data_IF_904282864490
#
_entry.id   IF_904282864490
#
_cell.length_a   1.000
_cell.length_b   1.000
_cell.length_c   1.000
_cell.angle_alpha   90.00
_cell.angle_beta   90.00
_cell.angle_gamma   90.00
#
_symmetry.space_group_name_H-M   'P 1'
#
loop_
_entity.id
_entity.type
_entity.pdbx_description
1 polymer ?
#
# COMPACT_ATOMS: atom_id res chain seq x y z
N UNK A 1 -7.97 -8.74 -4.95
CA UNK A 1 -7.09 -7.80 -5.87
C UNK A 1 -7.77 -5.98 -5.91
N UNK A 2 -6.75 -5.38 -5.32
CA UNK A 2 -7.63 -3.80 -5.68
C UNK A 2 -6.89 -3.23 -6.43
N UNK A 3 -7.22 -2.29 -7.11
CA UNK A 3 -6.55 -2.00 -8.52
C UNK A 3 -7.05 -0.46 -8.09
N UNK A 4 -6.65 0.82 -8.27
CA UNK A 4 -6.72 1.89 -8.00
C UNK A 4 -6.81 2.87 -9.37
N UNK A 5 -7.44 3.77 -9.42
CA UNK A 5 -7.48 4.28 -10.77
C UNK A 5 -5.88 4.94 -10.96
N UNK A 6 -5.88 5.49 -12.17
CA UNK A 6 -4.14 5.84 -12.98
C UNK A 6 -4.10 7.22 -12.73
N UNK A 7 -4.24 7.71 -11.71
CA UNK A 7 -3.93 8.77 -10.77
C UNK A 7 -3.04 9.18 -10.25
N UNK A 8 -2.12 8.44 -10.17
CA UNK A 8 -0.87 8.50 -9.52
C UNK A 8 0.31 9.08 -10.49
N UNK A 9 0.87 10.24 -9.92
CA UNK A 9 2.41 11.15 -10.67
C UNK A 9 3.61 10.92 -10.26
N UNK A 10 3.56 10.20 -9.29
CA UNK A 10 5.29 10.18 -8.91
C UNK A 10 4.91 8.69 -7.90
N UNK A 11 6.72 7.95 -7.73
CA UNK A 11 6.47 7.00 -7.32
C UNK A 11 6.48 7.44 -5.58
N UNK A 12 6.19 8.25 -4.94
CA UNK A 12 6.34 8.90 -3.52
C UNK A 12 4.63 8.68 -2.92
N UNK A 13 3.77 9.17 -4.06
CA UNK A 13 2.72 8.87 -4.04
C UNK A 13 2.01 6.82 -4.40
N UNK A 14 2.63 6.39 -4.90
CA UNK A 14 2.26 4.65 -5.34
C UNK A 14 2.50 4.51 -3.85
N UNK A 15 4.00 4.67 -3.43
CA UNK A 15 4.16 4.17 -2.39
C UNK A 15 3.36 4.39 -1.04
N UNK A 16 3.11 5.48 -0.55
CA UNK A 16 2.75 6.34 0.23
C UNK A 16 1.15 5.43 0.16
N UNK A 17 0.38 5.20 -0.75
CA UNK A 17 -0.83 4.48 -1.25
C UNK A 17 -0.76 3.18 -0.64
N UNK A 18 0.67 2.50 -1.20
CA UNK A 18 0.50 0.95 -0.75
C UNK A 18 1.17 0.52 0.93
N UNK A 19 1.99 1.71 1.41
CA UNK A 19 1.79 1.84 2.76
C UNK A 19 0.93 1.85 3.47
N UNK A 20 -0.28 2.67 3.01
CA UNK A 20 -1.62 3.12 3.52
C UNK A 20 -2.47 1.73 3.47
N UNK A 21 -2.30 1.34 2.83
CA UNK A 21 -2.94 0.10 2.15
C UNK A 21 -2.84 -1.40 3.22
N UNK A 22 -0.70 -1.55 3.39
CA UNK A 22 -0.48 -1.93 3.95
C UNK A 22 -1.19 -1.67 5.60
N UNK A 23 -1.06 -0.42 6.10
CA UNK A 23 -1.19 -0.33 7.68
C UNK A 23 -2.47 -0.65 7.58
N UNK A 24 -4.00 -0.67 6.84
CA UNK A 24 -5.05 -0.48 7.12
C UNK A 24 -5.39 -2.23 6.91
N UNK A 25 -4.88 -3.10 6.34
CA UNK A 25 -4.92 -4.76 6.38
C UNK A 25 -4.07 -4.92 7.49
N UNK A 26 -3.32 -4.61 7.94
CA UNK A 26 -2.29 -5.24 8.98
C UNK A 26 -3.20 -4.72 10.40
N UNK A 27 -3.75 -3.76 10.26
CA UNK A 27 -4.51 -3.05 11.52
C UNK A 27 -5.51 -3.81 11.86
N UNK A 28 -6.51 -4.20 10.60
CA UNK A 28 -7.97 -5.18 10.49
C UNK A 28 -7.28 -6.26 10.77
N UNK A 29 -6.21 -6.43 10.66
CA UNK A 29 -5.91 -8.09 11.32
C UNK A 29 -6.33 -8.97 9.66
N UNK A 30 -5.96 -8.59 8.51
CA UNK A 30 -7.12 -9.03 7.42
C UNK A 30 -5.61 -10.36 6.38
N UNK A 31 -4.49 -9.54 7.07
CA UNK A 31 -3.16 -9.90 6.38
C UNK A 31 -1.95 -9.19 7.50
N UNK A 32 -1.25 -10.18 7.71
CA UNK A 32 0.32 -9.69 8.00
C UNK A 32 0.74 -8.90 7.15
N UNK A 33 0.94 -8.41 6.65
CA UNK A 33 0.92 -7.72 5.08
C UNK A 33 2.62 -7.68 4.30
N UNK A 34 3.25 -9.13 4.96
CA UNK A 34 4.35 -9.08 4.07
C UNK A 34 4.97 -9.60 3.28
N UNK A 35 5.30 -8.73 2.57
CA UNK A 35 5.67 -8.52 0.91
C UNK A 35 6.47 -9.78 0.69
N UNK A 36 7.98 -10.09 1.49
CA UNK A 36 8.40 -10.69 1.30
C UNK A 36 7.87 -12.50 1.20
N UNK A 37 7.58 -12.84 2.20
CA UNK A 37 6.49 -14.13 1.98
C UNK A 37 5.32 -14.43 1.03
N UNK A 38 4.82 -12.97 0.63
CA UNK A 38 3.77 -12.55 -0.02
C UNK A 38 2.42 -12.96 0.21
N UNK A 39 2.23 -12.91 1.66
CA UNK A 39 1.19 -12.33 2.19
C UNK A 39 0.61 -10.96 1.55
N UNK A 40 1.20 -10.51 0.85
CA UNK A 40 0.55 -8.53 0.06
C UNK A 40 1.53 -8.84 -1.13
N UNK A 41 1.08 -8.49 -2.28
CA UNK A 41 1.60 -8.90 -3.51
C UNK A 41 1.09 -7.41 -4.10
N UNK A 42 2.42 -6.79 -5.12
CA UNK A 42 2.20 -5.49 -5.76
C UNK A 42 2.30 -5.92 -6.92
N UNK A 43 1.67 -5.26 -8.20
CA UNK A 43 2.25 -5.24 -9.06
C UNK A 43 1.93 -3.85 -9.88
N UNK A 44 3.01 -3.18 -10.48
CA UNK A 44 3.16 -1.48 -10.65
C UNK A 44 2.61 -1.42 -11.96
N UNK A 45 1.80 -0.89 -12.10
CA UNK A 45 1.47 -0.64 -13.82
C UNK A 45 1.76 1.39 -14.44
N UNK A 46 2.90 1.04 -15.35
CA UNK A 46 3.30 2.61 -15.58
C UNK A 46 3.34 2.64 -16.80
N UNK A 47 2.92 3.51 -17.57
CA UNK A 47 2.67 4.48 -18.53
C UNK A 47 3.37 6.30 -18.37
N UNK A 48 4.17 7.06 -19.34
CA UNK A 48 4.36 7.49 -19.34
C UNK A 48 3.42 8.65 -20.78
N UNK A 49 3.22 10.23 -20.73
CA UNK A 49 2.77 10.66 -21.28
C UNK A 49 3.59 12.57 -21.53
N UNK A 50 3.32 13.03 -22.74
CA UNK A 50 3.63 14.78 -22.66
C UNK A 50 3.02 14.98 -21.59
N UNK A 51 3.77 16.28 -21.13
CA UNK A 51 2.90 16.79 -20.25
C UNK A 51 1.93 18.10 -21.01
N UNK A 52 1.01 17.83 -20.27
CA UNK A 52 -0.23 18.31 -20.42
C UNK A 52 -1.34 17.73 -21.64
N UNK A 53 -0.86 16.61 -21.66
CA UNK A 53 -2.07 15.58 -22.64
C UNK A 53 -2.67 14.81 -21.42
N UNK A 54 -4.14 14.33 -21.91
CA UNK A 54 -5.27 13.46 -21.02
C UNK A 54 -4.89 12.06 -21.61
N UNK A 55 -4.33 11.61 -22.64
CA UNK A 55 -4.29 10.29 -23.39
C UNK A 55 -3.12 9.88 -22.82
N UNK A 56 -3.22 9.19 -21.80
CA UNK A 56 -2.26 7.81 -21.34
C UNK A 56 -1.78 7.39 -22.33
N UNK A 57 -0.21 6.97 -21.90
CA UNK A 57 0.55 6.81 -22.75
C UNK A 57 1.00 5.09 -22.57
N UNK A 58 1.48 3.91 -23.30
CA UNK A 58 1.77 2.49 -23.64
C UNK A 58 1.98 2.39 -22.62
N UNK A 59 1.03 0.80 -21.64
CA UNK A 59 1.24 0.46 -20.24
C UNK A 59 2.33 -0.60 -20.05
N UNK A 60 3.45 -0.45 -19.17
CA UNK A 60 4.13 -1.51 -18.91
C UNK A 60 3.60 -2.34 -17.44
N UNK A 61 3.67 -3.57 -17.09
CA UNK A 61 3.44 -3.93 -15.79
C UNK A 61 4.91 -4.50 -15.68
N UNK A 62 5.23 -4.30 -14.06
CA UNK A 62 6.18 -4.73 -13.56
C UNK A 62 5.98 -5.79 -12.44
N UNK A 63 6.74 -6.79 -12.32
CA UNK A 63 6.33 -7.44 -11.52
C UNK A 63 7.57 -7.73 -10.41
N UNK A 64 7.54 -9.00 -9.43
CA UNK A 64 8.84 -9.16 -8.72
C UNK A 64 9.58 -8.29 -7.75
N UNK A 65 8.41 -7.31 -7.29
CA UNK A 65 8.16 -6.08 -6.08
C UNK A 65 8.18 -6.42 -5.10
N UNK A 66 8.82 -6.83 -3.97
CA UNK A 66 8.86 -7.41 -2.74
C UNK A 66 8.74 -6.56 -1.43
N UNK A 67 9.04 -5.20 -1.37
CA UNK A 67 9.13 -3.98 -0.62
C UNK A 67 8.68 -3.02 -1.03
N UNK A 68 8.72 -1.58 0.18
CA UNK A 68 8.22 -0.53 -0.76
C UNK A 68 9.47 0.01 -1.00
N UNK A 69 10.05 -0.13 -0.93
CA UNK A 69 11.70 0.62 -1.61
C UNK A 69 12.03 -0.08 -2.71
N UNK A 70 11.71 -1.27 -3.28
CA UNK A 70 11.70 -1.87 -4.83
C UNK A 70 10.88 -0.92 -5.31
N UNK A 71 9.52 -1.00 -5.01
CA UNK A 71 8.41 -0.44 -5.76
C UNK A 71 9.10 1.15 -6.14
N UNK A 72 9.57 1.52 -5.07
CA UNK A 72 9.65 2.97 -5.70
C UNK A 72 11.05 3.06 -6.26
N UNK A 73 11.63 2.28 -6.40
CA UNK A 73 13.11 2.23 -7.40
C UNK A 73 12.41 1.30 -8.59
N UNK A 74 12.01 0.50 -8.48
CA UNK A 74 11.18 0.07 -9.67
C UNK A 74 10.69 0.79 -10.60
N UNK A 75 9.84 1.97 -10.51
CA UNK A 75 9.36 2.94 -10.81
C UNK A 75 10.19 3.90 -11.34
N UNK A 76 11.05 4.12 -10.95
CA UNK A 76 11.71 5.31 -11.29
C UNK A 76 12.96 4.89 -12.94
N UNK A 77 13.09 3.52 -12.28
CA UNK A 77 14.10 2.84 -13.88
C UNK A 77 13.01 2.76 -14.38
N UNK A 78 11.97 2.16 -14.41
CA UNK A 78 11.07 2.01 -15.75
C UNK A 78 10.64 2.94 -16.63
N UNK A 79 10.32 4.41 -15.66
CA UNK A 79 10.01 6.05 -16.10
C UNK A 79 11.43 6.46 -16.81
N UNK A 80 12.55 5.88 -16.26
CA UNK A 80 13.89 6.57 -16.84
C UNK A 80 14.07 5.46 -18.31
N UNK A 81 13.56 4.42 -18.44
CA UNK A 81 13.57 3.55 -19.70
C UNK A 81 12.33 3.96 -20.91
N UNK A 82 11.33 4.31 -20.64
CA UNK A 82 10.30 4.71 -21.18
C UNK A 82 10.45 5.94 -21.70
N UNK A 83 11.27 7.10 -20.92
CA UNK A 83 11.45 8.33 -21.42
C UNK A 83 12.50 8.56 -22.37
N UNK A 84 13.85 7.31 -22.40
CA UNK A 84 14.77 6.88 -23.18
C UNK A 84 14.38 6.47 -24.80
N UNK A 85 13.13 5.21 -24.41
CA UNK A 85 12.57 5.19 -25.78
C UNK A 85 11.95 5.92 -26.34
N UNK A 86 11.14 7.27 -25.87
CA UNK A 86 10.31 8.00 -26.12
C UNK A 86 11.38 8.95 -26.42
N UNK A 87 12.37 9.71 -26.19
CA UNK A 87 13.01 10.85 -26.50
C UNK A 87 13.76 10.15 -27.65
N UNK A 88 14.20 8.97 -27.72
CA UNK A 88 14.74 8.57 -29.36
C UNK A 88 13.95 8.26 -30.41
N UNK A 89 12.61 8.81 -30.31
CA UNK A 89 11.45 8.31 -31.42
C UNK A 89 11.21 7.41 -31.32
N UNK A 90 11.20 6.42 -30.49
CA UNK A 90 10.85 4.54 -30.44
C UNK A 90 9.35 4.91 -30.09
N UNK A 91 9.19 3.79 -29.56
CA UNK A 91 7.67 3.22 -28.78
C UNK A 91 8.00 2.22 -27.65
N UNK A 92 6.99 2.47 -26.75
CA UNK A 92 6.59 1.66 -25.86
C UNK A 92 6.32 0.64 -26.15
N UNK A 93 6.37 -0.44 -25.61
CA UNK A 93 5.75 -1.73 -26.06
C UNK A 93 5.18 -2.52 -24.36
N UNK A 94 3.56 -2.79 -24.82
CA UNK A 94 2.96 -3.40 -23.70
C UNK A 94 3.84 -4.67 -23.44
N UNK A 95 4.18 -4.66 -22.57
CA UNK A 95 4.73 -6.27 -21.88
C UNK A 95 4.75 -5.77 -20.35
N UNK A 96 4.55 -7.21 -19.62
CA UNK A 96 5.10 -7.36 -18.35
C UNK A 96 6.56 -7.56 -18.19
N UNK A 97 7.30 -6.82 -17.26
CA UNK A 97 8.65 -6.78 -16.98
C UNK A 97 9.06 -7.66 -15.64
N UNK A 98 10.18 -8.11 -15.30
CA UNK A 98 10.73 -8.26 -13.86
C UNK A 98 11.70 -7.08 -13.61
N UNK A 99 11.43 -6.57 -12.32
CA UNK A 99 12.11 -5.83 -11.74
C UNK A 99 13.50 -7.27 -10.96
N UNK A 100 14.68 -6.79 -11.25
CA UNK A 100 16.13 -7.10 -11.03
C UNK A 100 16.53 -6.06 -9.51
N UNK A 101 16.39 -6.40 -8.78
CA UNK A 101 16.67 -5.34 -7.67
C UNK A 101 18.31 -5.40 -6.86
N UNK A 102 19.59 -6.28 -7.98
CA UNK A 102 20.50 -6.68 -7.90
C UNK A 102 21.58 -5.34 -8.83
N UNK A 103 20.66 -5.72 -9.58
CA UNK A 103 21.13 -4.73 -11.39
C UNK A 103 20.40 -3.38 -11.10
N UNK A 104 19.63 -3.46 -10.33
CA UNK A 104 18.59 -2.16 -10.25
C UNK A 104 17.78 -1.56 -11.94
N UNK A 105 17.25 -2.57 -13.06
CA UNK A 105 16.79 -2.94 -14.12
C UNK A 105 15.51 -3.34 -13.85
N UNK A 106 15.06 -3.45 -15.04
CA UNK A 106 13.67 -3.85 -15.58
C UNK A 106 13.81 -4.65 -17.14
N UNK A 107 13.72 -5.95 -17.15
CA UNK A 107 13.73 -7.25 -17.94
C UNK A 107 12.61 -7.69 -18.54
N UNK A 108 12.38 -7.66 -19.97
CA UNK A 108 11.57 -8.10 -20.21
C UNK A 108 11.04 -9.63 -20.07
N UNK A 109 9.92 -10.00 -19.45
CA UNK A 109 9.55 -11.10 -19.35
C UNK A 109 9.10 -11.92 -21.17
N UNK A 110 9.44 -13.08 -21.51
CA UNK A 110 8.72 -13.64 -22.55
C UNK A 110 7.72 -13.26 -22.96
N UNK A 111 7.48 -12.54 -23.79
CA UNK A 111 5.62 -11.76 -23.93
C UNK A 111 4.67 -13.43 -24.29
N UNK A 112 4.20 -13.57 -23.32
CA UNK A 112 2.68 -14.67 -23.31
C UNK A 112 2.36 -13.39 -24.54
N UNK A 113 1.56 -14.32 -25.52
CA UNK A 113 0.41 -13.80 -26.63
C UNK A 113 -0.55 -13.14 -25.46
N UNK A 114 -1.36 -12.60 -25.47
CA UNK A 114 -2.38 -12.29 -24.88
C UNK A 114 -3.10 -13.02 -24.81
N UNK A 115 -2.94 -13.42 -23.65
CA UNK A 115 -3.75 -14.43 -23.10
C UNK A 115 -5.23 -13.28 -22.60
N UNK A 116 -6.09 -13.21 -23.58
CA UNK A 116 -7.80 -12.69 -23.29
C UNK A 116 -8.15 -13.44 -22.68
N UNK A 117 -8.00 -14.57 -22.01
CA UNK A 117 -8.65 -15.40 -21.03
C UNK A 117 -8.31 -15.79 -19.19
N UNK A 118 -8.61 -14.46 -19.21
CA UNK A 118 -8.58 -13.89 -18.15
C UNK A 118 -10.17 -14.96 -17.57
N UNK A 119 -10.35 -16.29 -16.87
CA UNK A 119 -11.58 -17.05 -17.18
C UNK A 119 -12.35 -16.44 -15.99
N UNK A 120 -12.78 -15.64 -16.44
CA UNK A 120 -14.21 -14.60 -15.74
C UNK A 120 -15.70 -15.69 -15.80
N UNK A 121 -15.64 -16.68 -15.32
CA UNK A 121 -16.36 -17.52 -15.46
C UNK A 121 -16.51 -18.29 -14.19
N UNK A 122 -17.98 -18.50 -13.80
CA UNK A 122 -17.47 -19.39 -12.01
C UNK A 122 -16.88 -20.57 -11.61
N UNK A 123 -16.68 -21.15 -10.67
CA UNK A 123 -16.05 -21.57 -10.79
C UNK A 123 -16.67 -23.33 -10.38
N UNK A 124 -16.65 -24.04 -10.84
CA UNK A 124 -17.87 -24.73 -11.06
C UNK A 124 -18.20 -25.81 -9.31
N UNK A 125 -16.85 -25.48 -8.69
CA UNK A 125 -17.06 -26.63 -7.58
C UNK A 125 -17.07 -25.72 -6.44
N UNK A 126 -17.97 -24.17 -6.51
CA UNK A 126 -17.84 -22.82 -5.50
C UNK A 126 -19.54 -22.65 -5.97
N UNK A 127 -20.09 -22.58 -4.73
CA UNK A 127 -21.46 -22.08 -4.93
C UNK A 127 -21.17 -20.42 -5.14
N UNK A 128 -22.15 -19.92 -5.85
CA UNK A 128 -22.58 -18.27 -5.16
C UNK A 128 -22.35 -18.07 -3.74
N UNK A 129 -21.66 -17.04 -3.91
CA UNK A 129 -21.50 -15.83 -2.71
C UNK A 129 -22.61 -14.63 -2.59
N UNK A 130 -23.91 -14.67 -2.09
CA UNK A 130 -24.84 -14.04 -1.95
C UNK A 130 -24.34 -12.54 -0.82
N UNK A 131 -23.77 -11.19 -1.01
CA UNK A 131 -24.03 -10.30 0.07
C UNK A 131 -24.40 -9.33 -0.16
N UNK A 132 -25.58 -9.06 0.58
CA UNK A 132 -26.42 -8.55 0.65
C UNK A 132 -26.43 -7.06 1.51
N UNK A 133 -26.85 -5.63 1.52
CA UNK A 133 -26.59 -4.83 2.00
C UNK A 133 -26.77 -5.20 3.70
N UNK A 134 -27.41 -5.86 4.10
CA UNK A 134 -27.80 -6.55 5.41
C UNK A 134 -26.32 -6.49 6.18
N UNK A 135 -25.56 -7.39 5.84
CA UNK A 135 -24.30 -7.81 5.89
C UNK A 135 -23.59 -6.97 6.15
N UNK A 136 -23.61 -6.22 4.87
CA UNK A 136 -22.43 -5.14 4.74
C UNK A 136 -22.67 -4.18 5.93
N UNK A 137 -23.73 -3.91 6.59
CA UNK A 137 -24.21 -3.05 7.35
C UNK A 137 -24.01 -3.46 8.40
N UNK A 138 -23.90 -4.77 8.82
CA UNK A 138 -23.61 -5.34 10.13
C UNK A 138 -21.54 -5.58 10.21
N UNK A 139 -21.07 -6.05 8.78
CA UNK A 139 -19.60 -6.03 9.14
C UNK A 139 -19.17 -4.87 9.31
N UNK A 140 -19.88 -3.55 8.64
CA UNK A 140 -19.38 -2.16 9.10
C UNK A 140 -19.43 -1.71 10.58
N UNK A 141 -20.34 -2.47 10.97
CA UNK A 141 -20.27 -2.29 12.28
C UNK A 141 -19.83 -2.81 13.25
N UNK A 142 -19.33 -3.78 12.93
CA UNK A 142 -18.12 -4.61 13.98
C UNK A 142 -16.30 -3.37 12.91
N UNK A 143 -16.04 -2.88 12.52
CA UNK A 143 -15.40 -1.76 12.11
C UNK A 143 -14.81 -1.48 13.33
N UNK A 144 -13.44 -1.85 13.66
CA UNK A 144 -12.87 -1.07 15.01
C UNK A 144 -12.58 0.96 14.08
N UNK A 145 -11.92 1.81 14.77
CA UNK A 145 -12.25 2.91 14.64
C UNK A 145 -10.77 2.51 13.76
N UNK A 146 -10.49 3.26 12.71
CA UNK A 146 -9.59 3.17 11.48
C UNK A 146 -8.28 4.27 12.13
N UNK A 147 -6.93 4.05 10.98
CA UNK A 147 -5.83 4.37 12.17
C UNK A 147 -5.91 6.20 11.59
N UNK A 148 -6.78 6.66 10.20
CA UNK A 148 -6.52 7.95 10.01
C UNK A 148 -7.65 8.52 11.05
N UNK A 149 -8.52 8.20 11.13
CA UNK A 149 -9.55 8.77 12.29
C UNK A 149 -9.68 8.50 13.64
N UNK A 150 -8.19 7.62 14.15
CA UNK A 150 -7.91 7.32 15.73
C UNK A 150 -6.33 8.00 15.59
N UNK A 151 -5.68 8.66 14.42
CA UNK A 151 -4.74 9.71 14.91
C UNK A 151 -4.89 10.70 14.93
N UNK A 152 -6.16 11.52 13.86
CA UNK A 152 -7.18 12.78 14.11
C UNK A 152 -7.60 12.76 15.21
N UNK A 153 -7.83 11.56 16.36
CA UNK A 153 -8.60 11.89 17.63
C UNK A 153 -7.57 11.57 18.53
N UNK A 154 -6.33 11.35 18.72
CA UNK A 154 -5.38 11.70 19.28
C UNK A 154 -4.36 12.88 18.91
N UNK A 155 -4.84 13.50 18.28
CA UNK A 155 -4.55 14.88 18.10
C UNK A 155 -5.25 15.93 18.44
N UNK A 156 -6.61 15.89 18.33
CA UNK A 156 -7.80 16.67 18.93
C UNK A 156 -7.52 16.51 20.48
N UNK A 157 -8.15 15.17 20.83
CA UNK A 157 -8.76 14.76 21.66
C UNK A 157 -7.39 14.58 23.37
N UNK A 158 -6.58 14.37 22.61
CA UNK A 158 -4.90 14.17 23.81
C UNK A 158 -4.20 15.17 23.16
N UNK A 159 -4.93 15.95 22.75
CA UNK A 159 -3.31 17.28 21.91
C UNK A 159 -1.86 16.69 21.63
N UNK A 160 -2.38 15.47 21.39
CA UNK A 160 -0.60 15.05 21.01
C UNK A 160 0.12 15.56 19.61
N UNK A 161 1.22 15.56 19.21
CA UNK A 161 1.34 16.25 17.80
C UNK A 161 1.07 14.60 16.99
N UNK A 162 1.12 15.54 15.48
CA UNK A 162 0.99 14.73 14.48
C UNK A 162 1.94 13.76 14.05
N UNK A 163 2.79 13.96 14.73
CA UNK A 163 4.26 13.28 14.66
C UNK A 163 3.50 11.90 15.87
N UNK A 164 3.95 12.03 16.62
CA UNK A 164 3.52 11.33 18.02
C UNK A 164 2.16 10.42 17.32
N UNK A 165 1.33 10.89 17.28
CA UNK A 165 0.13 10.51 17.00
C UNK A 165 0.29 8.99 15.54
N UNK A 166 1.03 9.61 14.52
CA UNK A 166 1.42 8.80 13.41
C UNK A 166 2.41 7.72 13.88
N UNK A 167 2.97 7.46 14.81
CA UNK A 167 4.03 6.67 15.35
C UNK A 167 3.04 5.79 16.43
N UNK A 168 2.43 6.23 17.34
CA UNK A 168 1.43 5.22 17.80
C UNK A 168 -0.28 4.27 17.25
N UNK A 169 -0.25 4.92 16.33
CA UNK A 169 -1.60 4.29 15.54
C UNK A 169 -1.40 3.62 14.67
N UNK A 170 -0.19 2.93 13.97
CA UNK A 170 -0.35 2.21 12.81
C UNK A 170 -0.32 0.58 13.75
N UNK A 171 0.03 0.55 14.85
CA UNK A 171 0.14 -0.65 15.65
C UNK A 171 -1.07 -0.39 16.59
N UNK A 172 -1.87 -1.47 16.06
CA UNK A 172 -2.99 -1.66 16.88
C UNK A 172 -3.02 -1.86 19.03
N UNK A 173 -2.35 -2.63 19.13
CA UNK A 173 -1.96 -2.85 20.47
C UNK A 173 -1.17 -1.66 21.18
N UNK A 174 -0.27 -1.39 20.52
CA UNK A 174 0.23 -0.24 21.32
C UNK A 174 -0.93 1.10 21.46
N UNK A 175 -1.32 1.67 20.12
CA UNK A 175 -2.54 2.35 20.47
C UNK A 175 -3.43 2.31 21.49
N UNK A 176 -4.02 1.36 21.73
CA UNK A 176 -4.60 0.79 23.11
C UNK A 176 -4.34 0.71 24.39
N UNK A 177 -2.88 0.61 24.10
CA UNK A 177 -2.20 0.35 25.67
C UNK A 177 -1.95 2.11 26.02
N UNK A 178 -1.80 3.14 24.73
CA UNK A 178 -1.40 3.68 25.15
C UNK A 178 -3.00 4.79 25.48
N UNK A 179 -3.85 4.24 25.38
CA UNK A 179 -4.72 5.07 25.86
C UNK A 179 -5.35 4.47 26.73
N UNK A 180 -5.02 3.23 27.57
CA UNK A 180 -5.13 2.20 28.87
C UNK A 180 -4.45 3.22 29.85
N UNK A 181 -3.49 3.32 29.52
CA UNK A 181 -2.32 4.46 30.00
C UNK A 181 -2.79 5.92 30.43
N UNK A 182 -3.20 6.33 29.27
CA UNK A 182 -3.96 7.84 29.68
C UNK A 182 -5.15 7.68 30.54
N UNK A 183 -6.22 6.71 30.30
CA UNK A 183 -7.30 6.41 31.18
C UNK A 183 -6.82 6.61 32.67
N UNK A 184 -5.85 5.93 32.83
CA UNK A 184 -5.38 5.89 34.88
C UNK A 184 -4.24 7.22 35.02
N UNK A 185 -3.81 7.65 34.02
CA UNK A 185 -2.38 8.83 34.55
C UNK A 185 -2.70 9.97 34.61
N UNK A 186 -4.02 10.23 33.22
CA UNK A 186 -4.54 11.41 32.90
C UNK A 186 -3.60 13.02 32.15
N UNK A 187 -2.64 12.17 31.81
CA UNK A 187 -1.91 12.77 31.27
C UNK A 187 -1.24 12.12 29.63
N UNK A 188 -1.81 12.68 28.93
CA UNK A 188 -1.77 11.99 27.54
C UNK A 188 0.20 12.26 26.64
N UNK A 189 0.80 13.54 26.79
CA UNK A 189 1.86 13.62 26.26
C UNK A 189 2.84 12.75 27.03
N UNK A 190 3.29 13.09 28.37
CA UNK A 190 3.84 11.88 29.20
C UNK A 190 3.99 10.16 28.92
N UNK A 191 2.57 9.98 28.70
CA UNK A 191 2.30 8.68 28.48
C UNK A 191 2.83 8.38 26.91
N UNK A 192 2.77 9.15 26.21
CA UNK A 192 2.90 9.13 24.72
C UNK A 192 4.81 8.88 24.78
N UNK A 193 5.20 9.85 25.38
CA UNK A 193 6.80 10.23 25.12
C UNK A 193 7.24 8.19 25.76
N UNK A 194 6.53 8.27 27.00
CA UNK A 194 6.94 6.84 27.52
C UNK A 194 6.82 5.06 27.17
N UNK A 195 5.51 5.45 25.95
CA UNK A 195 5.16 4.49 25.11
C UNK A 195 5.75 4.53 24.36
N UNK A 196 6.37 5.27 23.30
CA UNK A 196 7.25 6.11 21.99
C UNK A 196 8.42 5.48 22.51
N UNK A 197 8.95 6.27 23.51
CA UNK A 197 10.29 5.83 23.64
C UNK A 197 10.37 4.64 25.02
N UNK A 198 10.61 4.68 26.10
CA UNK A 198 11.05 3.54 26.94
C UNK A 198 10.44 2.28 26.25
N UNK A 199 9.04 1.95 26.70
CA UNK A 199 8.03 1.05 25.76
C UNK A 199 8.80 0.30 24.88
N UNK A 200 8.19 1.20 24.06
CA UNK A 200 9.26 0.75 22.61
C UNK A 200 10.53 0.40 22.47
N UNK A 201 11.39 0.92 23.03
CA UNK A 201 13.10 0.63 22.97
C UNK A 201 12.98 -0.64 23.53
N UNK A 202 12.42 -1.19 24.74
CA UNK A 202 12.74 -2.36 25.91
C UNK A 202 12.00 -3.49 24.69
N UNK A 203 10.45 -3.44 23.48
CA UNK A 203 10.46 -4.34 23.08
C UNK A 203 11.14 -4.54 21.65
N UNK A 204 12.19 -3.50 21.86
CA UNK A 204 12.98 -3.48 20.28
C UNK A 204 14.16 -4.61 20.84
N UNK A 205 14.51 -4.41 21.97
CA UNK A 205 15.74 -5.80 22.13
C UNK A 205 15.49 -7.04 22.18
#
# INVERSE_FOLDING_TARGET
>A
EIVPEPDFRTAEQAVAYLRALHSLVTYLGISDGNMAEGSMRCDINISLRERGTDALGTRTEIKNVNSFRFVERAIHVECERQADILDGGGRVTQETRLYDAEQNVTRSMRSKEVANDYRYFPEPDLLPIEIDADYIEAVRATLPELPGAKRDRFVSDYGLSEYDATLLVPNHTMASFFEAVVDHCHAAKPAANWVLGDLSGALNR
#
